data_IF_058769001809
#
_entry.id   IF_058769001809
#
_cell.length_a   1.000
_cell.length_b   1.000
_cell.length_c   1.000
_cell.angle_alpha   90.00
_cell.angle_beta   90.00
_cell.angle_gamma   90.00
#
_symmetry.space_group_name_H-M   'P 1'
#
loop_
_entity.id
_entity.type
_entity.pdbx_description
1 polymer ?
#
# COMPACT_ATOMS: atom_id res chain seq x y z
N UNK A 1 -21.02 13.78 7.39
CA UNK A 1 -20.24 14.34 5.95
C UNK A 1 -18.25 14.30 5.63
N UNK A 2 -17.67 14.68 6.86
CA UNK A 2 -16.18 14.88 6.80
C UNK A 2 -15.70 13.60 7.48
N UNK A 3 -15.85 12.85 8.51
CA UNK A 3 -15.65 11.60 9.33
C UNK A 3 -14.29 10.73 8.20
N UNK A 4 -15.43 10.00 7.53
CA UNK A 4 -14.66 9.30 6.35
C UNK A 4 -13.39 9.68 5.75
N UNK A 5 -13.40 11.01 5.15
CA UNK A 5 -12.27 12.02 4.64
C UNK A 5 -11.17 12.14 5.67
N UNK A 6 -11.35 12.79 6.84
CA UNK A 6 -10.47 12.66 7.64
C UNK A 6 -9.94 11.73 8.53
N UNK A 7 -10.34 10.10 8.24
CA UNK A 7 -9.91 9.18 8.81
C UNK A 7 -8.80 8.67 7.57
N UNK A 8 -9.57 8.42 6.03
CA UNK A 8 -9.11 8.27 4.68
C UNK A 8 -7.35 8.85 4.76
N UNK A 9 -7.77 10.19 4.97
CA UNK A 9 -6.16 11.15 4.89
C UNK A 9 -5.51 10.76 6.01
N UNK A 10 -6.06 10.73 7.64
CA UNK A 10 -5.05 10.20 8.64
C UNK A 10 -4.23 8.66 8.04
N UNK A 11 -5.20 7.67 7.46
CA UNK A 11 -4.94 6.32 7.30
C UNK A 11 -3.64 6.44 6.43
N UNK A 12 -3.73 7.03 5.50
CA UNK A 12 -2.24 7.11 4.62
C UNK A 12 -1.16 7.22 5.17
N UNK A 13 -0.91 8.33 6.08
CA UNK A 13 0.21 8.80 6.85
C UNK A 13 0.41 7.23 7.98
N UNK A 14 -0.42 6.83 8.14
CA UNK A 14 -0.06 5.13 8.87
C UNK A 14 0.30 4.28 7.84
N UNK A 15 -0.52 4.47 6.54
CA UNK A 15 -0.15 3.21 5.29
C UNK A 15 1.17 3.69 4.57
N UNK A 16 1.60 5.11 4.95
CA UNK A 16 3.14 5.44 4.60
C UNK A 16 4.42 4.76 5.65
N UNK A 17 3.87 5.55 6.70
CA UNK A 17 4.91 4.75 8.07
C UNK A 17 5.15 3.34 8.09
N UNK A 18 4.07 2.51 8.36
CA UNK A 18 4.25 1.55 8.12
C UNK A 18 4.57 0.56 6.78
N UNK A 19 4.66 1.22 5.86
CA UNK A 19 5.27 0.60 4.55
C UNK A 19 6.88 1.32 4.48
N UNK A 20 7.39 2.35 5.01
CA UNK A 20 9.02 2.72 5.10
C UNK A 20 9.31 1.57 6.61
N UNK A 21 8.75 1.34 7.66
CA UNK A 21 8.54 0.43 8.66
C UNK A 21 9.49 -0.71 8.10
N UNK A 22 8.34 -1.14 7.16
CA UNK A 22 8.59 -2.63 6.76
C UNK A 22 9.38 -2.89 6.22
N UNK A 23 9.49 -2.00 5.04
CA UNK A 23 10.77 -1.41 3.69
C UNK A 23 11.82 -1.70 4.60
N UNK A 24 12.62 -0.65 5.55
CA UNK A 24 13.77 -0.99 6.33
C UNK A 24 13.46 -2.27 7.11
N UNK A 25 12.68 -2.77 7.77
CA UNK A 25 13.33 -3.85 8.50
C UNK A 25 13.83 -5.20 7.49
N UNK A 26 12.63 -5.57 6.41
CA UNK A 26 12.54 -6.41 4.88
C UNK A 26 13.93 -6.29 4.42
N UNK A 27 14.22 -5.13 3.82
CA UNK A 27 15.73 -4.53 3.58
C UNK A 27 17.16 -5.21 4.39
N UNK A 28 16.72 -4.36 6.11
CA UNK A 28 17.47 -4.98 6.47
C UNK A 28 17.91 -6.65 7.21
N UNK A 29 16.77 -7.39 7.19
CA UNK A 29 16.69 -8.67 7.07
C UNK A 29 17.57 -9.42 5.80
N UNK A 30 16.87 -8.83 4.91
CA UNK A 30 17.64 -9.58 3.87
C UNK A 30 19.14 -9.14 3.80
N UNK A 31 19.30 -8.06 4.15
CA UNK A 31 20.68 -7.47 4.36
C UNK A 31 21.78 -8.37 5.19
N UNK A 32 21.04 -8.85 6.33
CA UNK A 32 21.62 -9.73 7.53
C UNK A 32 21.88 -10.80 7.40
N UNK A 33 20.78 -11.72 6.08
CA UNK A 33 20.59 -13.10 6.11
C UNK A 33 19.89 -13.35 7.48
N UNK A 34 19.08 -12.59 8.04
CA UNK A 34 18.50 -13.09 9.07
C UNK A 34 17.34 -14.36 8.56
N UNK A 35 16.75 -14.70 9.26
CA UNK A 35 15.88 -15.98 9.01
C UNK A 35 14.40 -15.59 9.14
N UNK A 36 13.12 -16.03 8.72
CA UNK A 36 12.13 -15.05 8.87
C UNK A 36 11.70 -15.26 10.07
N UNK A 37 11.07 -14.14 10.61
CA UNK A 37 10.95 -14.25 12.32
C UNK A 37 9.64 -13.80 12.24
N UNK A 38 8.99 -14.14 13.60
CA UNK A 38 7.49 -13.32 14.22
C UNK A 38 7.15 -11.88 13.66
N UNK A 39 8.41 -11.24 13.96
CA UNK A 39 8.60 -9.94 13.75
C UNK A 39 8.30 -9.37 12.61
N UNK A 40 9.19 -9.91 11.30
CA UNK A 40 8.67 -9.96 9.96
C UNK A 40 7.66 -9.91 9.57
N UNK A 41 6.92 -11.09 9.88
CA UNK A 41 5.39 -11.47 9.65
C UNK A 41 4.11 -10.28 9.97
N UNK A 42 4.57 -10.16 11.69
CA UNK A 42 3.74 -8.88 12.32
C UNK A 42 4.14 -7.60 10.89
N UNK A 43 4.81 -7.20 11.08
CA UNK A 43 5.19 -5.72 10.22
C UNK A 43 4.66 -5.79 8.82
N UNK A 44 4.76 -6.85 8.42
CA UNK A 44 4.09 -6.96 6.84
C UNK A 44 2.34 -7.37 6.75
N UNK A 45 1.75 -7.91 8.21
CA UNK A 45 0.55 -8.47 7.80
C UNK A 45 -0.15 -6.97 8.61
N UNK A 46 0.64 -6.05 9.13
CA UNK A 46 0.06 -5.17 9.71
C UNK A 46 0.48 -3.96 8.47
N UNK A 47 1.05 -3.63 7.91
CA UNK A 47 1.58 -2.87 6.39
C UNK A 47 0.38 -3.14 5.55
N UNK A 48 0.00 -5.10 5.08
CA UNK A 48 -1.08 -5.10 4.53
C UNK A 48 -2.41 -4.82 4.88
N UNK A 49 -2.27 -5.17 6.22
CA UNK A 49 -3.74 -4.66 6.91
C UNK A 49 -4.25 -3.38 6.46
N UNK A 50 -3.06 -2.29 7.11
CA UNK A 50 -3.39 -0.49 7.12
C UNK A 50 -3.60 -0.80 5.38
N UNK A 51 -3.03 -0.87 4.79
CA UNK A 51 -3.16 -0.77 3.44
C UNK A 51 -4.51 -1.13 2.70
N UNK A 52 -5.34 -2.25 3.27
CA UNK A 52 -6.77 -2.35 3.16
C UNK A 52 -7.67 -1.74 3.61
N UNK A 53 -7.42 -1.47 4.76
CA UNK A 53 -8.59 -0.67 5.56
C UNK A 53 -8.40 0.90 5.10
N UNK A 54 -7.09 1.19 3.98
CA UNK A 54 -7.14 2.86 3.32
C UNK A 54 -8.02 2.22 1.87
N UNK A 55 -7.93 1.12 1.77
CA UNK A 55 -8.72 1.06 0.06
C UNK A 55 -10.09 0.79 0.61
N UNK A 56 -10.51 -0.01 1.49
CA UNK A 56 -11.86 -0.12 2.22
C UNK A 56 -12.60 1.15 2.62
N UNK A 57 -11.86 2.32 3.38
CA UNK A 57 -12.29 3.81 3.89
C UNK A 57 -12.41 4.70 2.50
N UNK A 58 -11.69 4.28 1.75
CA UNK A 58 -11.43 5.22 0.23
C UNK A 58 -12.90 4.69 -0.75
N UNK A 59 -13.24 4.10 -0.65
CA UNK A 59 -15.01 3.54 -1.24
C UNK A 59 -15.91 3.60 0.03
N UNK A 60 -15.80 3.87 0.95
CA UNK A 60 -16.71 4.85 1.85
C UNK A 60 -16.89 6.08 1.46
N UNK A 61 -15.71 7.06 1.35
CA UNK A 61 -15.64 8.01 1.07
C UNK A 61 -16.33 8.54 -0.78
N UNK A 62 -15.67 7.48 -1.83
CA UNK A 62 -16.39 7.07 -3.16
C UNK A 62 -18.12 7.37 -2.65
N UNK A 63 -18.98 6.58 -1.94
CA UNK A 63 -20.09 6.13 -2.26
C UNK A 63 -20.60 7.73 -1.04
N UNK A 64 -19.97 8.16 -0.37
CA UNK A 64 -20.46 9.70 -0.03
C UNK A 64 -19.96 10.84 -0.77
N UNK A 65 -19.20 11.16 -1.59
CA UNK A 65 -18.51 12.17 -1.88
C UNK A 65 -18.63 12.82 -3.17
N UNK A 66 -18.93 11.55 -3.78
CA UNK A 66 -19.18 10.99 -5.62
C UNK A 66 -17.96 10.71 -6.23
N UNK A 67 -18.24 10.78 -7.85
CA UNK A 67 -17.14 10.12 -8.40
C UNK A 67 -16.25 10.71 -9.61
N UNK A 68 -15.33 10.76 -9.52
CA UNK A 68 -14.53 11.77 -11.11
C UNK A 68 -13.58 10.93 -11.67
N UNK A 69 -13.09 11.00 -12.55
CA UNK A 69 -12.64 10.82 -13.87
C UNK A 69 -11.30 10.16 -12.89
N UNK A 70 -10.71 10.93 -12.73
CA UNK A 70 -9.22 10.88 -11.94
C UNK A 70 -9.27 9.78 -10.69
N UNK A 71 -10.09 9.39 -10.18
CA UNK A 71 -10.34 8.22 -8.98
C UNK A 71 -10.50 7.25 -9.48
N UNK A 72 -10.85 6.51 -10.92
CA UNK A 72 -10.71 5.53 -11.49
C UNK A 72 -9.39 4.76 -11.19
N UNK A 73 -7.78 6.11 -11.56
CA UNK A 73 -6.48 5.78 -11.91
C UNK A 73 -5.74 5.50 -10.38
N UNK A 74 -6.50 5.87 -9.42
CA UNK A 74 -6.39 6.14 -8.36
C UNK A 74 -6.48 4.97 -7.54
N UNK A 75 -8.03 4.23 -8.10
CA UNK A 75 -8.61 3.08 -6.98
C UNK A 75 -7.83 1.58 -7.50
N UNK A 76 -7.66 1.73 -9.00
CA UNK A 76 -7.08 0.66 -9.40
C UNK A 76 -5.62 0.29 -8.75
N UNK A 77 -4.73 1.60 -9.14
CA UNK A 77 -3.32 1.78 -8.31
C UNK A 77 -3.36 0.91 -6.59
N UNK A 78 -4.36 1.21 -6.27
CA UNK A 78 -4.85 0.97 -5.02
C UNK A 78 -4.78 -0.81 -5.15
N UNK A 79 -5.64 -0.93 -5.43
CA UNK A 79 -6.14 -2.10 -5.69
C UNK A 79 -4.53 -3.14 -6.14
N UNK A 80 -4.33 -2.80 -7.25
CA UNK A 80 -3.18 -3.09 -7.97
C UNK A 80 -2.06 -3.46 -6.34
N UNK A 81 -1.66 -2.16 -5.55
CA UNK A 81 -1.05 -2.12 -4.77
C UNK A 81 -1.19 -3.74 -3.73
N UNK A 82 -2.52 -3.80 -2.90
CA UNK A 82 -2.97 -4.56 -2.40
C UNK A 82 -2.42 -6.19 -2.72
N UNK A 83 -2.78 -6.36 -3.95
CA UNK A 83 -2.49 -7.54 -4.51
C UNK A 83 -0.60 -7.66 -4.75
N UNK A 84 -0.09 -6.28 -4.98
CA UNK A 84 1.58 -6.16 -4.78
C UNK A 84 1.97 -7.02 -3.78
N UNK A 85 1.85 -6.61 -2.46
CA UNK A 85 2.28 -7.17 -0.96
C UNK A 85 1.18 -8.10 -0.77
N UNK A 86 0.02 -8.64 -1.04
CA UNK A 86 -1.02 -9.63 -0.38
C UNK A 86 -0.42 -11.09 -0.69
N UNK A 87 -0.33 -10.77 -2.10
CA UNK A 87 0.44 -11.99 -2.91
C UNK A 87 1.47 -12.49 -2.35
N UNK A 88 2.34 -11.90 -2.53
CA UNK A 88 4.29 -12.42 -2.10
C UNK A 88 3.94 -12.91 -0.27
N UNK A 89 3.04 -11.97 0.44
CA UNK A 89 3.37 -12.46 1.48
C UNK A 89 2.69 -13.40 1.69
N UNK A 90 1.41 -13.71 0.90
CA UNK A 90 0.42 -15.18 1.10
C UNK A 90 1.70 -16.28 0.39
N UNK A 91 2.75 -15.87 -1.12
CA UNK A 91 3.02 -16.91 -1.49
C UNK A 91 4.07 -17.46 -0.20
N UNK A 92 4.68 -16.33 0.62
CA UNK A 92 6.18 -16.86 1.69
C UNK A 92 5.64 -17.68 2.49
N UNK A 93 4.55 -17.33 3.09
CA UNK A 93 4.12 -18.48 4.52
C UNK A 93 3.67 -19.67 3.80
N UNK A 94 3.54 -19.87 2.36
CA UNK A 94 3.97 -21.35 1.94
C UNK A 94 5.09 -21.43 1.54
N UNK A 95 6.00 -20.99 1.94
CA UNK A 95 7.32 -21.75 1.02
C UNK A 95 8.48 -22.20 2.66
N UNK A 96 9.24 -23.19 2.48
CA UNK A 96 9.86 -23.68 3.71
C UNK A 96 11.42 -23.80 2.95
N UNK A 97 12.42 -22.95 4.08
CA UNK A 97 11.59 -22.02 4.70
C UNK A 97 11.52 -20.47 4.26
N UNK A 98 10.72 -20.02 4.99
CA UNK A 98 10.33 -18.89 4.63
C UNK A 98 11.50 -17.76 4.40
N UNK A 99 11.10 -17.10 3.05
CA UNK A 99 12.85 -15.76 3.58
C UNK A 99 11.53 -14.14 3.46
N UNK A 100 13.08 -13.39 3.52
CA UNK A 100 12.44 -11.67 3.03
C UNK A 100 12.47 -11.15 2.36
N UNK A 101 12.91 -11.89 0.93
CA UNK A 101 13.15 -11.29 -0.73
C UNK A 101 11.47 -10.78 -1.01
N UNK A 102 10.79 -12.03 -0.85
CA UNK A 102 9.08 -11.99 -1.55
C UNK A 102 8.73 -10.63 -0.53
N UNK A 103 8.36 -10.66 1.02
CA UNK A 103 8.05 -9.26 1.50
C UNK A 103 8.61 -8.19 0.86
N UNK A 104 9.58 -8.15 0.79
CA UNK A 104 10.87 -6.94 0.41
C UNK A 104 9.97 -6.42 -1.06
N UNK A 105 10.09 -7.33 -2.02
CA UNK A 105 9.72 -7.08 -3.47
C UNK A 105 8.26 -6.60 -3.79
N UNK A 106 7.20 -7.27 -2.92
CA UNK A 106 6.11 -7.15 -2.56
C UNK A 106 5.93 -5.34 -1.82
N UNK A 107 6.68 -5.24 -0.94
CA UNK A 107 6.15 -3.86 -0.09
C UNK A 107 6.90 -2.84 -1.19
N UNK A 108 7.92 -3.09 -2.09
CA UNK A 108 8.60 -2.01 -2.76
C UNK A 108 7.29 -2.11 -3.71
N UNK A 109 7.26 -3.27 -4.48
CA UNK A 109 6.01 -2.49 -5.51
C UNK A 109 5.16 -2.02 -5.19
N UNK A 110 3.95 -2.63 -3.78
CA UNK A 110 3.21 -1.76 -3.27
C UNK A 110 3.29 -0.47 -3.29
N UNK A 111 4.75 -0.12 -2.67
CA UNK A 111 4.97 1.62 -2.52
C UNK A 111 4.53 2.28 -3.38
N UNK A 112 5.76 1.66 -4.11
CA UNK A 112 5.41 2.58 -5.80
C UNK A 112 3.73 2.90 -6.49
N UNK A 113 3.24 1.61 -6.72
CA UNK A 113 1.62 1.44 -6.99
C UNK A 113 1.16 3.20 -6.13
N UNK A 114 1.40 2.70 -4.56
CA UNK A 114 0.39 3.66 -3.38
C UNK A 114 0.84 5.22 -3.91
N UNK A 115 2.42 5.51 -4.49
CA UNK A 115 2.75 6.92 -4.86
C UNK A 115 2.16 7.09 -6.30
N UNK A 116 2.42 6.29 -6.90
CA UNK A 116 2.04 6.16 -8.42
C UNK A 116 0.10 6.87 -8.32
N UNK A 117 -0.29 5.81 -7.65
CA UNK A 117 -2.09 6.25 -7.33
C UNK A 117 -1.93 7.84 -6.79
N UNK A 118 -1.29 8.19 -5.70
CA UNK A 118 -1.54 9.66 -5.13
C UNK A 118 -0.87 10.69 -6.06
N UNK A 119 0.02 10.41 -7.23
CA UNK A 119 0.52 11.45 -7.98
C UNK A 119 -0.51 11.38 -9.01
N UNK A 120 -1.38 10.34 -9.69
CA UNK A 120 -2.47 10.03 -10.69
C UNK A 120 -3.51 11.06 -10.22
N UNK A 121 -4.04 11.17 -8.41
CA UNK A 121 -4.84 12.09 -8.25
C UNK A 121 -4.45 13.73 -8.56
N UNK A 122 -3.36 14.55 -8.29
CA UNK A 122 -2.35 15.08 -8.30
C UNK A 122 -2.69 15.78 -9.58
N UNK A 123 -3.39 17.06 -10.12
CA UNK A 123 -3.43 17.92 -11.48
C UNK A 123 -2.18 17.30 -12.61
N UNK A 124 -1.96 16.64 -13.14
CA UNK A 124 -0.70 16.00 -13.79
C UNK A 124 -0.48 17.09 -14.47
N UNK A 125 1.35 17.43 -14.31
CA UNK A 125 2.17 18.33 -15.24
C UNK A 125 1.76 17.99 -16.61
N UNK A 126 1.06 17.05 -17.12
CA UNK A 126 -0.08 16.80 -17.91
C UNK A 126 -0.99 16.74 -18.37
N UNK A 127 -1.72 17.43 -17.74
CA UNK A 127 -2.65 18.24 -18.32
C UNK A 127 -2.66 19.54 -18.44
N UNK A 128 -2.45 19.58 -20.19
CA UNK A 128 -2.46 21.05 -20.50
C UNK A 128 -3.42 21.63 -20.07
N UNK A 129 -3.69 23.03 -19.55
CA UNK A 129 -4.61 23.38 -19.81
C UNK A 129 -5.44 23.89 -20.41
N UNK A 130 -6.50 22.88 -21.52
CA UNK A 130 -7.55 23.63 -22.52
C UNK A 130 -8.73 22.68 -22.00
N UNK A 131 -9.11 23.47 -21.10
CA UNK A 131 -10.56 24.39 -21.76
C UNK A 131 -10.85 24.96 -20.72
#
# INVERSE_FOLDING_TARGET
>A
MTFFFHLHSGLRYLVLLSGVIALAFFAFAVATKRPFDKVGRILGASYSGFLQLQVLVGIGVLVTRGYYPALIGHMVMMILAVGAIQGPLSANRRRTPPGYVLPLVGTLVSLALVVGGILAIRPGLFVSSAF
#
